data_IF_527683213656
#
_entry.id   IF_527683213656
#
_cell.length_a   1.000
_cell.length_b   1.000
_cell.length_c   1.000
_cell.angle_alpha   90.00
_cell.angle_beta   90.00
_cell.angle_gamma   90.00
#
_symmetry.space_group_name_H-M   'P 1'
#
loop_
_entity.id
_entity.type
_entity.pdbx_description
1 polymer ?
#
# COMPACT_ATOMS: atom_id res chain seq x y z
N UNK A 1 -10.53 -5.15 -12.20
CA UNK A 1 -8.63 -5.13 -12.09
C UNK A 1 -7.96 -5.61 -10.88
N UNK A 2 -7.03 -6.85 -11.61
CA UNK A 2 -6.17 -7.45 -11.00
C UNK A 2 -4.64 -6.63 -10.20
N UNK A 3 -4.28 -6.78 -8.88
CA UNK A 3 -3.18 -6.14 -8.28
C UNK A 3 -2.67 -7.79 -8.66
N UNK A 4 -1.17 -7.05 -9.06
CA UNK A 4 -0.46 -8.18 -9.28
C UNK A 4 0.81 -7.70 -8.43
N UNK A 5 0.91 -6.55 -8.12
CA UNK A 5 2.51 -6.05 -7.04
C UNK A 5 1.78 -5.39 -5.96
N UNK A 6 2.08 -5.78 -5.02
CA UNK A 6 2.00 -5.04 -3.44
C UNK A 6 3.37 -4.70 -2.72
N UNK A 7 3.65 -3.89 -2.78
CA UNK A 7 4.55 -2.53 -2.48
C UNK A 7 3.76 -2.25 -0.82
N UNK A 8 4.33 -2.31 0.35
CA UNK A 8 4.21 -2.08 1.69
C UNK A 8 5.53 -1.07 1.87
N UNK A 9 5.39 -0.07 2.10
CA UNK A 9 6.18 1.34 3.00
C UNK A 9 5.88 1.04 4.42
N UNK A 10 6.76 1.12 4.89
CA UNK A 10 7.21 0.99 6.61
C UNK A 10 7.60 2.38 7.44
N UNK A 11 7.08 3.32 7.58
CA UNK A 11 7.55 4.75 8.34
C UNK A 11 7.51 4.84 10.01
N UNK A 12 7.95 5.59 10.64
CA UNK A 12 8.03 5.77 11.82
C UNK A 12 6.07 5.34 12.43
N UNK A 13 5.39 5.99 11.97
CA UNK A 13 4.44 5.95 12.26
C UNK A 13 2.92 6.31 11.23
N UNK A 14 4.00 5.55 9.90
CA UNK A 14 2.61 5.39 8.83
C UNK A 14 3.16 3.90 8.22
N UNK A 15 1.88 3.44 7.80
CA UNK A 15 2.42 2.15 7.57
C UNK A 15 1.21 2.67 5.90
N UNK A 16 1.81 2.40 4.66
CA UNK A 16 0.83 2.36 3.08
C UNK A 16 1.43 0.91 2.64
N UNK A 17 0.28 1.05 2.20
CA UNK A 17 0.36 -0.22 1.10
C UNK A 17 -0.36 0.62 -0.37
N UNK A 18 0.45 -0.33 -1.82
CA UNK A 18 0.27 0.16 -2.76
C UNK A 18 0.29 -1.03 -3.89
N UNK A 19 -0.87 -0.85 -4.12
CA UNK A 19 -1.17 -2.37 -5.18
C UNK A 19 -1.31 -1.93 -6.98
N UNK A 20 -0.73 -2.10 -7.28
CA UNK A 20 0.11 -1.94 -8.88
C UNK A 20 -0.93 -3.24 -9.98
N UNK A 21 -0.73 -2.89 -11.00
CA UNK A 21 -1.62 -3.57 -12.23
C UNK A 21 0.01 -4.10 -12.84
N UNK A 22 -0.64 -4.78 -13.93
CA UNK A 22 0.51 -5.57 -14.58
C UNK A 22 0.75 -4.54 -15.70
N UNK A 23 0.29 -3.26 -15.63
CA UNK A 23 1.32 -2.01 -16.35
C UNK A 23 2.08 -0.98 -15.52
N UNK A 24 2.02 -1.67 -14.02
CA UNK A 24 2.80 -0.92 -13.05
C UNK A 24 1.63 0.13 -12.38
N UNK A 25 0.43 0.38 -13.28
CA UNK A 25 -0.32 1.31 -12.79
C UNK A 25 -0.93 1.35 -11.25
N UNK A 26 -0.72 2.12 -10.33
CA UNK A 26 -1.27 2.27 -8.75
C UNK A 26 -2.97 2.04 -8.99
N UNK A 27 -3.39 0.94 -8.60
CA UNK A 27 -5.12 0.34 -8.68
C UNK A 27 -5.46 0.46 -7.52
N UNK A 28 -4.86 0.20 -6.02
CA UNK A 28 -5.04 0.59 -4.76
C UNK A 28 -4.27 1.39 -4.18
N UNK A 29 -4.49 2.01 -3.27
CA UNK A 29 -3.81 2.45 -2.22
C UNK A 29 -4.22 2.70 -0.66
N UNK A 30 -3.79 2.36 0.36
CA UNK A 30 -3.85 2.46 1.70
C UNK A 30 -3.14 2.99 2.29
N UNK A 31 -3.29 3.82 3.15
CA UNK A 31 -2.67 4.68 3.80
C UNK A 31 -3.09 4.46 5.48
N UNK A 32 -2.45 3.87 7.09
CA UNK A 32 -2.89 4.00 8.19
C UNK A 32 -1.75 4.17 8.85
N UNK A 33 -2.52 5.48 9.85
CA UNK A 33 -1.46 5.72 11.39
C UNK A 33 -1.20 4.52 11.80
N UNK A 34 0.45 4.23 12.70
CA UNK A 34 0.27 3.37 13.52
C UNK A 34 -0.14 2.91 14.25
N UNK A 35 -1.43 4.00 14.96
CA UNK A 35 -2.23 3.54 16.18
C UNK A 35 -3.20 3.01 15.58
N UNK A 36 -3.57 2.49 14.29
CA UNK A 36 -4.75 2.00 14.15
C UNK A 36 -4.17 0.81 13.98
N UNK A 37 -3.00 0.59 13.78
CA UNK A 37 -2.44 -1.20 13.45
C UNK A 37 -2.23 -1.83 14.74
N UNK A 38 -1.51 -1.00 15.26
CA UNK A 38 -0.68 -1.21 17.26
C UNK A 38 -1.55 -0.39 18.10
#
# INVERSE_FOLDING_TARGET
>A
MNIVFLGIDLAKNVFQICGLNQAGKPVYTKRTDRKELL
#
